data_IF_704882422816
#
_entry.id   IF_704882422816
#
_cell.length_a   1.000
_cell.length_b   1.000
_cell.length_c   1.000
_cell.angle_alpha   90.00
_cell.angle_beta   90.00
_cell.angle_gamma   90.00
#
_symmetry.space_group_name_H-M   'P 1'
#
loop_
_entity.id
_entity.type
_entity.pdbx_description
1 polymer ?
#
# COMPACT_ATOMS: atom_id res chain seq x y z
N UNK A 1 -9.55 -36.11 -30.92
CA UNK A 1 -7.88 -35.24 -31.01
C UNK A 1 -8.00 -33.76 -30.95
N UNK A 2 -9.06 -33.00 -31.83
CA UNK A 2 -9.35 -31.71 -31.84
C UNK A 2 -9.90 -30.81 -30.84
N UNK A 3 -10.18 -31.44 -30.05
CA UNK A 3 -11.04 -30.78 -28.71
C UNK A 3 -9.83 -30.18 -27.95
N UNK A 4 -8.92 -30.88 -27.71
CA UNK A 4 -8.28 -30.75 -26.54
C UNK A 4 -7.35 -29.52 -26.74
N UNK A 5 -6.48 -29.46 -27.83
CA UNK A 5 -5.99 -27.85 -28.01
C UNK A 5 -7.30 -26.79 -27.67
N UNK A 6 -8.36 -26.66 -28.29
CA UNK A 6 -9.38 -25.83 -28.21
C UNK A 6 -9.39 -25.49 -26.44
N UNK A 7 -9.48 -26.53 -25.76
CA UNK A 7 -9.94 -26.50 -24.30
C UNK A 7 -8.81 -25.65 -23.38
N UNK A 8 -7.72 -26.38 -23.91
CA UNK A 8 -6.28 -25.57 -23.37
C UNK A 8 -6.60 -23.73 -23.82
N UNK A 9 -6.84 -23.89 -25.25
CA UNK A 9 -6.77 -22.53 -25.76
C UNK A 9 -7.89 -21.33 -24.86
N UNK A 10 -8.87 -21.74 -24.80
CA UNK A 10 -10.05 -21.61 -24.22
C UNK A 10 -9.85 -21.13 -22.24
N UNK A 11 -8.74 -22.02 -21.95
CA UNK A 11 -8.94 -21.94 -20.90
C UNK A 11 -7.37 -20.55 -20.59
N UNK A 12 -6.23 -20.89 -21.33
CA UNK A 12 -5.51 -19.93 -21.86
C UNK A 12 -6.09 -18.56 -21.79
N UNK A 13 -6.86 -18.01 -21.87
CA UNK A 13 -7.32 -16.62 -22.41
C UNK A 13 -8.55 -16.37 -21.23
N UNK A 14 -9.01 -17.39 -20.63
CA UNK A 14 -10.01 -16.87 -19.33
C UNK A 14 -8.52 -16.77 -18.55
N UNK A 15 -7.26 -17.16 -18.40
CA UNK A 15 -6.68 -17.12 -17.61
C UNK A 15 -5.95 -15.49 -17.59
N UNK A 16 -5.93 -15.20 -18.99
CA UNK A 16 -5.41 -13.86 -19.23
C UNK A 16 -6.20 -12.76 -18.34
N UNK A 17 -7.24 -13.07 -18.72
CA UNK A 17 -8.38 -12.00 -18.73
C UNK A 17 -8.62 -11.84 -17.19
N UNK A 18 -8.72 -12.83 -16.59
CA UNK A 18 -8.33 -13.01 -14.90
C UNK A 18 -7.26 -12.18 -14.60
N UNK A 19 -5.49 -12.25 -14.99
CA UNK A 19 -4.83 -11.85 -14.58
C UNK A 19 -5.41 -10.14 -14.79
N UNK A 20 -5.30 -9.79 -16.05
CA UNK A 20 -5.91 -8.80 -16.69
C UNK A 20 -6.44 -7.98 -15.39
N UNK A 21 -7.98 -8.39 -15.47
CA UNK A 21 -8.65 -7.72 -14.50
C UNK A 21 -8.20 -7.78 -13.51
N UNK A 22 -7.27 -8.67 -12.68
CA UNK A 22 -6.76 -8.22 -11.17
C UNK A 22 -5.57 -7.04 -11.46
N UNK A 23 -4.80 -7.30 -12.31
CA UNK A 23 -4.10 -5.39 -12.16
C UNK A 23 -4.67 -4.77 -13.13
N UNK A 24 -5.96 -4.68 -13.33
CA UNK A 24 -7.13 -3.54 -13.35
C UNK A 24 -7.71 -2.81 -12.21
N UNK A 25 -8.15 -3.97 -11.56
CA UNK A 25 -8.78 -3.58 -10.11
C UNK A 25 -8.07 -2.72 -9.47
N UNK A 26 -9.10 -2.07 -8.74
CA UNK A 26 -8.19 -0.91 -7.53
C UNK A 26 -9.13 -1.42 -6.10
N UNK A 27 -8.52 -1.08 -5.40
CA UNK A 27 -10.04 -0.68 -4.10
C UNK A 27 -10.41 0.92 -4.06
N UNK A 28 -11.67 1.07 -3.73
CA UNK A 28 -11.59 2.06 -3.66
C UNK A 28 -11.11 3.03 -3.03
N UNK A 29 -10.94 4.48 -3.53
CA UNK A 29 -10.25 5.76 -3.01
C UNK A 29 -10.50 5.95 -1.85
N UNK A 30 -11.65 5.95 -1.18
CA UNK A 30 -12.15 6.39 0.33
C UNK A 30 -11.84 5.26 1.00
N UNK A 31 -11.53 4.11 0.76
CA UNK A 31 -11.18 2.97 1.52
C UNK A 31 -9.53 3.08 1.84
N UNK A 32 -9.40 3.53 0.60
CA UNK A 32 -7.33 3.75 0.95
C UNK A 32 -6.95 4.56 1.51
N UNK A 33 -7.56 5.12 1.67
CA UNK A 33 -7.50 7.22 2.38
C UNK A 33 -7.61 6.83 4.02
N UNK A 34 -8.56 6.12 4.06
CA UNK A 34 -9.60 5.73 5.60
C UNK A 34 -8.57 4.91 6.00
N UNK A 35 -7.35 3.73 5.48
CA UNK A 35 -6.76 3.14 5.68
C UNK A 35 -5.22 3.65 5.95
N UNK A 36 -5.11 4.62 5.14
CA UNK A 36 -3.64 5.67 5.68
C UNK A 36 -4.35 6.74 6.92
N UNK A 37 -5.41 6.90 6.99
CA UNK A 37 -5.80 7.49 8.08
C UNK A 37 -5.33 6.83 9.56
N UNK A 38 -6.11 5.78 9.03
CA UNK A 38 -5.84 4.57 10.67
C UNK A 38 -4.56 4.44 10.83
N UNK A 39 -3.39 4.35 9.86
CA UNK A 39 -1.99 4.16 10.45
C UNK A 39 -1.83 5.24 10.66
N UNK A 40 -2.19 6.78 10.03
CA UNK A 40 -1.44 8.07 11.03
C UNK A 40 -2.18 8.31 12.14
N UNK A 41 -3.03 8.33 12.58
CA UNK A 41 -3.56 7.89 14.26
C UNK A 41 -2.98 7.05 14.90
N UNK A 42 -2.57 5.55 14.10
CA UNK A 42 -1.81 4.86 15.09
C UNK A 42 -0.70 5.36 15.66
N UNK A 43 0.42 5.95 14.81
CA UNK A 43 1.21 6.72 14.33
C UNK A 43 1.51 7.70 15.43
N UNK A 44 -0.42 8.29 15.45
CA UNK A 44 0.13 9.76 16.36
C UNK A 44 0.40 9.65 18.18
N UNK A 45 -1.06 8.18 18.17
CA UNK A 45 -0.99 7.21 19.30
C UNK A 45 0.18 7.06 20.02
N UNK A 46 1.40 6.41 19.00
CA UNK A 46 2.52 6.10 20.04
C UNK A 46 3.17 7.39 20.03
N UNK A 47 3.36 8.05 19.33
CA UNK A 47 4.38 9.23 19.01
C UNK A 47 3.77 10.07 20.76
N UNK A 48 2.42 10.25 20.89
CA UNK A 48 1.74 10.48 22.59
C UNK A 48 2.35 9.46 23.70
N UNK A 49 2.53 8.50 23.52
CA UNK A 49 3.02 7.82 24.17
C UNK A 49 4.08 7.71 24.27
N UNK A 50 5.58 7.96 23.63
CA UNK A 50 6.95 7.45 23.90
C UNK A 50 7.83 8.89 23.29
N UNK A 51 6.84 10.31 23.17
CA UNK A 51 7.67 11.21 22.97
C UNK A 51 7.67 11.14 21.32
N UNK A 52 8.14 10.55 20.46
CA UNK A 52 8.41 10.30 19.54
C UNK A 52 8.16 9.44 18.59
N UNK A 53 7.92 9.55 17.32
CA UNK A 53 7.42 8.93 16.38
C UNK A 53 8.70 7.37 16.01
N UNK A 54 7.91 6.12 16.00
CA UNK A 54 8.69 4.99 15.64
C UNK A 54 10.01 4.94 14.75
N UNK A 55 11.04 4.56 15.42
CA UNK A 55 12.20 4.54 14.50
C UNK A 55 11.82 3.01 13.03
N UNK A 56 10.88 2.62 14.04
CA UNK A 56 10.52 1.24 12.77
C UNK A 56 9.00 1.40 12.70
N UNK A 57 8.67 0.99 11.86
CA UNK A 57 6.96 1.05 11.74
C UNK A 57 6.66 -0.41 12.57
N UNK A 58 7.33 -1.50 12.57
CA UNK A 58 6.64 -2.51 13.19
C UNK A 58 6.56 -2.04 14.48
N UNK A 59 6.98 -1.32 15.15
CA UNK A 59 7.13 -1.00 16.71
C UNK A 59 5.47 -0.81 16.80
N UNK A 60 4.84 0.14 15.89
CA UNK A 60 2.88 0.15 16.35
C UNK A 60 2.57 -0.96 16.40
N UNK A 61 3.06 -1.96 15.57
CA UNK A 61 2.41 -3.45 16.00
C UNK A 61 2.42 -3.79 17.56
N UNK A 62 4.10 -4.02 17.89
CA UNK A 62 4.31 -4.62 19.12
C UNK A 62 3.92 -4.20 20.30
N UNK A 63 3.82 -2.38 20.40
CA UNK A 63 3.41 -1.64 20.71
C UNK A 63 1.45 -1.63 21.17
N UNK A 64 0.61 -2.67 19.96
CA UNK A 64 -0.51 -2.50 20.18
C UNK A 64 -1.16 -1.20 20.04
N UNK A 65 -0.58 -1.00 18.92
CA UNK A 65 -1.32 0.53 18.46
C UNK A 65 -1.56 0.56 16.57
N UNK A 66 -1.16 -0.38 16.54
CA UNK A 66 -1.88 -1.01 15.08
C UNK A 66 -1.77 -2.40 15.62
N UNK A 67 -2.91 -3.31 15.17
CA UNK A 67 -2.79 -4.82 14.84
C UNK A 67 -2.21 -5.21 13.53
N UNK A 68 -1.91 -4.90 12.71
CA UNK A 68 -1.02 -4.95 11.60
C UNK A 68 -1.81 -3.97 10.21
N UNK A 69 -0.53 -3.63 9.14
CA UNK A 69 -0.27 -3.15 8.38
C UNK A 69 -1.73 -3.46 7.59
N UNK A 70 -2.73 -2.69 7.28
CA UNK A 70 -3.77 -2.89 6.68
C UNK A 70 -3.62 -3.03 5.03
N UNK A 71 -4.26 -3.95 4.42
CA UNK A 71 -3.83 -4.74 2.74
C UNK A 71 -3.97 -3.27 2.26
N UNK A 72 -3.46 -3.12 0.93
CA UNK A 72 -3.39 -2.17 -0.21
C UNK A 72 -3.37 -2.69 -1.19
N UNK A 73 -4.30 -2.50 -2.11
CA UNK A 73 -4.48 -3.02 -3.40
C UNK A 73 -5.11 -1.83 -4.49
N UNK A 74 -3.82 -1.32 -5.14
CA UNK A 74 -4.30 -0.53 -5.96
C UNK A 74 -4.05 -1.05 -7.69
N UNK A 75 -4.32 -0.57 -8.14
CA UNK A 75 -4.39 -0.80 -10.25
C UNK A 75 -2.84 -0.63 -10.60
N UNK A 76 -2.69 -1.62 -11.50
CA UNK A 76 -1.00 -2.47 -11.48
C UNK A 76 -0.09 -2.95 -10.69
N UNK A 77 -0.67 -2.57 -9.27
CA UNK A 77 0.03 -2.98 -8.00
C UNK A 77 -0.84 -4.23 -7.67
N UNK A 78 0.07 -5.38 -6.99
CA UNK A 78 -0.68 -6.68 -6.40
C UNK A 78 -0.94 -6.32 -4.86
N UNK A 79 -1.90 -7.03 -4.51
CA UNK A 79 -2.32 -6.29 -2.96
C UNK A 79 -0.95 -6.70 -2.23
N UNK A 80 -0.63 -5.61 -1.19
CA UNK A 80 0.12 -5.76 -0.33
C UNK A 80 -0.01 -5.52 0.96
N UNK A 81 0.84 -5.81 2.28
CA UNK A 81 0.56 -5.33 3.58
C UNK A 81 1.60 -5.16 3.87
N UNK A 82 3.04 -4.68 2.86
CA UNK A 82 4.28 -4.71 3.22
C UNK A 82 4.51 -3.02 3.47
N UNK A 83 4.66 -2.61 4.40
CA UNK A 83 5.43 -1.19 4.73
C UNK A 83 6.87 -0.83 4.51
N UNK A 84 7.43 0.14 3.50
CA UNK A 84 8.47 0.01 3.05
C UNK A 84 9.78 1.18 3.47
N UNK A 85 10.43 0.93 4.61
CA UNK A 85 10.99 1.91 5.34
C UNK A 85 11.58 2.74 4.18
N UNK A 86 12.03 4.28 4.61
CA UNK A 86 12.29 4.94 3.33
C UNK A 86 13.05 6.35 4.53
N UNK A 87 14.67 7.09 4.15
CA UNK A 87 14.89 8.03 4.38
C UNK A 87 14.18 9.33 4.38
N UNK A 88 13.58 9.28 2.91
CA UNK A 88 12.84 10.71 2.69
C UNK A 88 11.07 10.32 1.77
N UNK A 89 10.27 11.04 2.00
CA UNK A 89 8.99 11.32 1.58
C UNK A 89 9.46 11.03 0.05
N UNK A 90 9.23 9.57 -0.75
CA UNK A 90 9.18 9.27 -2.33
C UNK A 90 8.68 8.58 -2.50
N UNK A 91 7.73 8.19 -3.27
CA UNK A 91 7.44 7.21 -4.13
C UNK A 91 8.29 6.28 -4.73
N UNK A 92 8.54 5.26 -4.92
CA UNK A 92 9.18 4.44 -5.36
C UNK A 92 8.11 3.05 -6.30
N UNK A 93 7.07 3.42 -6.32
CA UNK A 93 5.85 2.76 -7.22
C UNK A 93 5.47 1.36 -6.74
N UNK A 94 5.70 1.20 -5.84
CA UNK A 94 5.36 -0.25 -5.20
C UNK A 94 4.19 -0.76 -4.90
N UNK A 95 3.24 -0.17 -5.15
CA UNK A 95 1.87 -0.37 -4.53
C UNK A 95 1.99 -0.54 -3.12
N UNK A 96 2.55 -0.59 -2.15
CA UNK A 96 2.06 -0.80 -0.44
C UNK A 96 2.08 0.64 -0.11
N UNK A 97 2.62 0.32 1.21
CA UNK A 97 2.59 1.99 2.19
C UNK A 97 4.26 2.55 1.89
N UNK A 98 4.72 3.74 2.33
CA UNK A 98 5.83 3.72 2.55
C UNK A 98 5.97 4.73 4.14
N UNK A 99 6.99 4.26 4.72
CA UNK A 99 7.21 5.17 6.13
C UNK A 99 8.86 5.99 5.81
N UNK A 100 8.42 7.08 6.54
CA UNK A 100 9.58 7.76 6.19
C UNK A 100 10.54 7.38 7.96
N UNK A 101 11.50 7.02 8.04
CA UNK A 101 11.94 6.24 9.21
C UNK A 101 13.54 6.94 9.91
N UNK A 102 13.81 7.68 8.88
CA UNK A 102 14.88 8.03 9.76
C UNK A 102 14.78 9.66 10.01
N UNK A 103 14.92 9.41 11.62
CA UNK A 103 14.84 10.54 12.34
C UNK A 103 15.40 12.15 12.16
N UNK A 104 16.36 12.14 11.10
CA UNK A 104 16.85 13.24 10.78
C UNK A 104 16.21 14.02 9.41
N UNK A 105 15.24 13.02 8.87
CA UNK A 105 14.21 13.94 8.27
C UNK A 105 13.12 14.51 8.39
N UNK A 106 12.31 15.67 7.67
CA UNK A 106 11.68 16.41 8.58
C UNK A 106 10.25 15.78 8.45
N UNK A 107 10.07 14.57 7.92
CA UNK A 107 9.23 14.16 6.94
C UNK A 107 9.27 12.93 8.27
N UNK A 108 10.00 12.97 9.10
CA UNK A 108 10.32 11.26 10.16
C UNK A 108 8.85 11.03 10.70
N UNK A 109 8.56 10.04 10.78
CA UNK A 109 7.18 9.29 11.12
C UNK A 109 5.71 9.80 10.13
N UNK A 110 6.21 9.90 8.77
CA UNK A 110 5.26 10.41 7.76
C UNK A 110 4.62 8.58 7.43
N UNK A 111 3.27 8.48 7.24
CA UNK A 111 3.14 7.34 6.06
C UNK A 111 2.62 8.14 5.50
N UNK A 112 2.95 6.87 4.11
CA UNK A 112 2.07 7.64 2.67
C UNK A 112 1.96 6.40 1.94
N UNK A 113 1.47 6.41 1.06
CA UNK A 113 1.24 5.54 -0.17
C UNK A 113 1.83 5.29 -1.36
N UNK A 114 2.77 4.20 -1.26
CA UNK A 114 4.26 4.10 -2.03
C UNK A 114 3.54 3.73 -3.81
N UNK A 115 3.03 5.05 -4.61
CA UNK A 115 2.88 4.56 -5.53
C UNK A 115 2.68 6.02 -6.64
N UNK A 116 3.48 5.98 -7.75
CA UNK A 116 3.47 7.01 -8.71
C UNK A 116 2.39 7.25 -9.47
N UNK A 117 1.26 6.54 -9.26
CA UNK A 117 0.24 6.69 -9.95
C UNK A 117 -0.89 7.37 -9.71
N UNK A 118 -1.79 7.93 -10.02
CA UNK A 118 -3.17 8.60 -9.79
C UNK A 118 -4.45 8.00 -9.29
N UNK A 119 -5.12 8.41 -8.42
CA UNK A 119 -6.39 7.87 -8.28
C UNK A 119 -7.62 7.98 -9.75
N UNK A 120 -8.90 7.57 -9.45
CA UNK A 120 -9.61 7.56 -10.56
C UNK A 120 -10.15 9.29 -10.16
N UNK A 121 -9.66 10.63 -9.69
CA UNK A 121 -9.98 11.50 -9.52
C UNK A 121 -8.92 12.60 -9.97
N UNK A 122 -7.28 11.59 -10.85
CA UNK A 122 -6.16 12.22 -11.11
C UNK A 122 -5.55 12.98 -9.76
N UNK A 123 -5.28 12.45 -8.71
CA UNK A 123 -4.92 12.74 -7.43
C UNK A 123 -4.09 12.04 -7.47
N UNK A 124 -2.21 12.28 -7.12
CA UNK A 124 -1.18 11.64 -6.86
C UNK A 124 -1.51 10.93 -5.40
N UNK A 125 -1.29 9.22 -5.69
CA UNK A 125 -1.19 8.85 -4.56
C UNK A 125 -0.51 9.05 -3.20
N UNK A 126 0.78 8.97 -3.82
CA UNK A 126 1.54 9.77 -2.75
C UNK A 126 1.53 10.81 -2.43
N UNK A 127 0.48 11.60 -2.58
CA UNK A 127 -0.08 12.84 -2.14
C UNK A 127 -1.03 12.99 -0.84
N UNK A 128 -1.73 12.25 -0.79
CA UNK A 128 -2.49 11.69 0.13
C UNK A 128 -1.86 11.77 1.66
#
# INVERSE_FOLDING_TARGET
MKKIPLIISAALVLAALGVLRYYLYSMDAAEVVRRLAGMRVATALFRLSKGSAPANFNDLVTSGNLEAPPKLKLKWHRASLKVRPTPVLQAKDTGGWGYVNDPKSRDFGTIFIDCAHRDEKGRSWSEF
#
